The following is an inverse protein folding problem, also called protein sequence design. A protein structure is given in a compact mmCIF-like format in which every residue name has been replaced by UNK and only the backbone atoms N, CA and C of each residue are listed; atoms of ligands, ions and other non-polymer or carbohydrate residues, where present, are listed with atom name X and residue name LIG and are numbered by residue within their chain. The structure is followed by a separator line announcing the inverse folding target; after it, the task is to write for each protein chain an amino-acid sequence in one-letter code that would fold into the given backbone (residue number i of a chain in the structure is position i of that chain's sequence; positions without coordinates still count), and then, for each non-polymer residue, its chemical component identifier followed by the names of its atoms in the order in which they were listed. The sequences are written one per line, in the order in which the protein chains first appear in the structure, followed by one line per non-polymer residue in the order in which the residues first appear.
data_IF_738594988770
#
_entry.id   IF_738594988770
#
_cell.length_a   1.000
_cell.length_b   1.000
_cell.length_c   1.000
_cell.angle_alpha   90.00
_cell.angle_beta   90.00
_cell.angle_gamma   90.00
#
_symmetry.space_group_name_H-M   'P 1'
#
loop_
_entity.id
_entity.type
_entity.pdbx_description
1 polymer ?
#
# COMPACT_ATOMS: atom_id res chain seq x y z
N UNK A 1 -14.10 48.18 -13.31
CA UNK A 1 -15.16 47.07 -13.60
C UNK A 1 -14.85 46.32 -12.49
N UNK A 2 -15.08 45.91 -11.52
CA UNK A 2 -15.13 44.16 -10.10
C UNK A 2 -15.24 43.46 -11.06
N UNK A 3 -14.49 42.12 -11.70
CA UNK A 3 -14.35 41.07 -11.83
C UNK A 3 -15.73 40.15 -11.40
N UNK A 4 -16.79 40.02 -11.53
CA UNK A 4 -17.49 39.49 -10.71
C UNK A 4 -17.33 38.09 -10.56
N UNK A 5 -16.88 36.82 -9.28
CA UNK A 5 -17.20 35.43 -9.52
C UNK A 5 -18.16 34.72 -10.56
N UNK A 6 -18.84 35.44 -11.01
CA UNK A 6 -19.97 34.80 -11.48
C UNK A 6 -19.70 34.67 -12.90
N UNK A 7 -19.18 35.49 -13.49
CA UNK A 7 -19.10 35.91 -15.25
C UNK A 7 -18.12 35.05 -15.54
N UNK A 8 -17.14 35.06 -14.27
CA UNK A 8 -15.75 34.01 -14.83
C UNK A 8 -15.97 32.69 -14.43
N UNK A 9 -16.76 31.98 -14.04
CA UNK A 9 -17.33 30.83 -13.97
C UNK A 9 -18.23 30.34 -15.47
N UNK A 10 -19.55 31.28 -16.04
CA UNK A 10 -19.90 31.07 -17.03
C UNK A 10 -19.26 31.04 -17.98
N UNK A 11 -18.20 31.13 -18.30
CA UNK A 11 -17.48 31.32 -19.29
C UNK A 11 -16.42 30.06 -19.24
N UNK A 12 -15.88 29.64 -17.86
CA UNK A 12 -14.64 28.69 -18.03
C UNK A 12 -15.70 27.48 -17.15
N UNK A 13 -16.93 27.55 -17.10
CA UNK A 13 -17.93 26.51 -16.59
C UNK A 13 -17.76 25.05 -16.94
N UNK A 14 -19.11 24.24 -16.18
CA UNK A 14 -19.38 22.66 -17.06
C UNK A 14 -19.48 22.60 -18.08
N UNK A 15 -20.12 23.17 -19.27
CA UNK A 15 -20.04 23.13 -20.41
C UNK A 15 -19.35 23.62 -21.19
N UNK A 16 -17.91 24.40 -21.13
CA UNK A 16 -17.05 25.65 -21.55
C UNK A 16 -15.80 25.02 -21.37
N UNK A 17 -14.85 25.47 -22.30
CA UNK A 17 -13.01 25.03 -22.04
C UNK A 17 -12.51 25.29 -20.70
N UNK A 18 -11.96 24.83 -20.31
CA UNK A 18 -10.55 24.69 -19.04
C UNK A 18 -9.83 24.50 -19.27
N UNK A 19 -8.72 24.66 -19.01
CA UNK A 19 -7.47 23.74 -19.63
C UNK A 19 -6.92 23.11 -18.58
N UNK A 20 -7.23 23.61 -17.32
CA UNK A 20 -7.25 22.87 -15.66
C UNK A 20 -8.25 21.31 -15.48
N UNK A 21 -9.37 21.78 -16.16
CA UNK A 21 -10.41 20.84 -15.84
C UNK A 21 -10.36 19.20 -16.89
N UNK A 22 -10.70 18.43 -15.91
CA UNK A 22 -10.40 17.05 -16.66
C UNK A 22 -11.35 16.16 -16.24
N UNK A 23 -12.11 15.62 -17.45
CA UNK A 23 -13.53 14.91 -17.49
C UNK A 23 -13.42 13.90 -16.75
N UNK A 24 -13.79 12.78 -15.53
CA UNK A 24 -14.26 11.85 -15.51
C UNK A 24 -14.90 10.83 -16.03
N UNK A 25 -15.03 9.30 -15.82
CA UNK A 25 -16.13 8.81 -17.04
C UNK A 25 -17.26 8.87 -15.74
N UNK A 26 -17.29 9.29 -14.84
CA UNK A 26 -18.33 9.62 -14.16
C UNK A 26 -18.54 11.33 -14.72
N UNK A 27 -19.99 11.87 -14.10
CA UNK A 27 -20.35 13.19 -14.75
C UNK A 27 -20.19 14.16 -13.94
N UNK A 28 -18.36 13.68 -12.89
CA UNK A 28 -17.95 14.39 -11.93
C UNK A 28 -17.11 15.47 -12.97
N UNK A 29 -16.49 16.08 -12.81
CA UNK A 29 -15.28 17.19 -13.48
C UNK A 29 -14.24 17.35 -11.74
N UNK A 30 -13.16 16.95 -12.33
CA UNK A 30 -12.28 17.08 -11.56
C UNK A 30 -10.99 18.36 -12.15
N UNK A 31 -9.96 19.49 -11.09
CA UNK A 31 -9.08 20.74 -11.82
C UNK A 31 -7.63 19.68 -11.11
N UNK A 32 -6.81 20.14 -12.21
CA UNK A 32 -5.61 20.23 -11.99
C UNK A 32 -4.55 21.28 -11.67
N UNK A 33 -5.38 21.90 -11.35
CA UNK A 33 -4.98 23.15 -10.83
C UNK A 33 -4.03 23.12 -9.28
N UNK A 34 -2.95 23.26 -9.11
CA UNK A 34 -2.37 23.57 -7.66
C UNK A 34 -2.70 24.40 -6.94
N UNK A 35 -3.34 25.22 -7.60
CA UNK A 35 -3.83 26.07 -6.51
C UNK A 35 -5.44 25.58 -5.99
N UNK A 36 -6.23 24.87 -6.65
CA UNK A 36 -7.38 24.11 -5.94
C UNK A 36 -7.33 23.51 -4.77
N UNK A 37 -8.07 23.64 -3.73
CA UNK A 37 -7.96 23.38 -2.49
C UNK A 37 -8.44 21.67 -2.27
N UNK A 38 -9.97 21.32 -3.35
CA UNK A 38 -9.98 20.40 -2.90
C UNK A 38 -9.77 19.39 -3.98
N UNK A 39 -9.93 19.58 -5.04
CA UNK A 39 -9.15 18.96 -6.40
C UNK A 39 -11.17 19.06 -7.49
N UNK A 40 -12.06 19.41 -7.19
CA UNK A 40 -13.10 19.30 -7.92
C UNK A 40 -13.43 20.32 -8.68
N UNK A 41 -13.60 20.63 -9.81
CA UNK A 41 -13.72 21.79 -10.44
C UNK A 41 -14.95 22.17 -10.63
N UNK A 42 -15.68 23.17 -9.79
CA UNK A 42 -16.88 23.64 -9.19
C UNK A 42 -16.91 25.10 -9.32
N UNK A 43 -17.94 25.81 -9.29
CA UNK A 43 -17.77 27.34 -9.41
C UNK A 43 -17.11 27.72 -7.46
N UNK A 44 -17.89 27.26 -7.00
CA UNK A 44 -16.78 27.02 -4.92
C UNK A 44 -15.41 26.95 -4.98
N UNK A 45 -15.13 25.76 -5.73
CA UNK A 45 -13.55 25.58 -5.72
C UNK A 45 -12.62 26.01 -6.24
N UNK A 46 -13.32 26.34 -8.10
CA UNK A 46 -11.97 26.93 -8.87
C UNK A 46 -11.42 28.51 -8.31
N UNK A 47 -10.02 28.54 -8.12
CA UNK A 47 -9.10 29.38 -7.72
C UNK A 47 -9.22 30.68 -8.90
N UNK A 48 -9.70 30.12 -10.64
CA UNK A 48 -9.64 30.74 -11.29
C UNK A 48 -10.85 32.24 -11.14
N UNK A 49 -12.00 31.04 -11.01
CA UNK A 49 -13.27 31.88 -10.78
C UNK A 49 -13.19 32.73 -9.25
N UNK A 50 -12.62 32.59 -8.68
CA UNK A 50 -13.23 33.09 -7.01
C UNK A 50 -11.68 34.34 -7.02
N UNK A 51 -11.96 35.45 -6.57
CA UNK A 51 -11.18 36.57 -6.02
C UNK A 51 -10.69 36.39 -4.73
N UNK A 52 -11.36 36.24 -3.55
CA UNK A 52 -10.83 35.88 -2.44
C UNK A 52 -11.13 34.22 -2.63
N UNK A 53 -9.57 33.90 -2.26
CA UNK A 53 -9.43 32.03 -2.32
C UNK A 53 -8.07 31.74 -1.64
N UNK A 54 -7.93 30.69 -0.84
CA UNK A 54 -6.98 30.48 0.00
C UNK A 54 -6.44 29.01 0.29
N UNK A 55 -5.24 28.63 -0.09
CA UNK A 55 -5.12 27.41 -0.17
C UNK A 55 -3.49 26.96 0.37
N UNK A 56 -3.38 25.45 0.97
CA UNK A 56 -1.84 25.13 1.54
C UNK A 56 -1.71 24.68 0.25
N UNK A 57 0.09 25.05 0.58
CA UNK A 57 1.23 24.22 -0.90
C UNK A 57 2.30 23.37 -0.54
N UNK A 58 3.07 22.96 -0.92
CA UNK A 58 4.31 22.01 -0.50
C UNK A 58 4.77 22.43 -1.62
N UNK A 59 6.43 23.36 -0.97
CA UNK A 59 7.00 23.84 -1.62
C UNK A 59 8.86 23.02 -0.89
N UNK A 60 9.35 22.22 -1.80
CA UNK A 60 10.56 21.89 -1.16
C UNK A 60 10.36 21.43 0.26
N UNK A 61 9.25 20.41 0.77
CA UNK A 61 9.01 19.92 2.12
C UNK A 61 9.05 21.18 3.13
N UNK A 62 8.60 22.18 2.93
CA UNK A 62 8.57 23.61 3.31
C UNK A 62 6.52 23.67 3.11
N UNK A 63 5.78 23.87 4.06
CA UNK A 63 4.17 24.18 3.81
C UNK A 63 4.05 25.87 3.79
N UNK A 64 3.42 26.13 3.08
CA UNK A 64 3.04 27.44 2.36
C UNK A 64 1.72 27.75 2.57
N UNK A 65 1.08 28.67 3.14
CA UNK A 65 -0.30 29.23 2.81
C UNK A 65 -0.11 30.59 1.80
N UNK A 66 -0.70 30.27 0.66
CA UNK A 66 -1.00 31.36 -0.43
C UNK A 66 -2.80 31.28 -0.47
N UNK A 67 -2.86 32.74 0.00
CA UNK A 67 -4.00 33.33 -0.53
C UNK A 67 -4.16 34.62 -0.86
N UNK A 68 -5.14 34.72 -1.62
CA UNK A 68 -5.69 35.66 -2.81
C UNK A 68 -6.95 36.70 -2.59
N UNK A 69 -6.58 38.09 -2.39
CA UNK A 69 -7.48 39.12 -2.11
C UNK A 69 -7.79 39.68 -3.57
N UNK A 70 -9.18 40.26 -3.05
CA UNK A 70 -9.65 40.42 -4.65
C UNK A 70 -9.23 42.09 -4.98
N UNK A 71 -8.22 42.95 -3.95
CA UNK A 71 -7.29 44.02 -4.03
C UNK A 71 -6.25 43.60 -5.12
N UNK A 72 -6.14 42.31 -5.20
CA UNK A 72 -4.86 42.27 -5.61
C UNK A 72 -5.21 41.66 -7.23
N UNK A 73 -6.29 41.11 -7.81
CA UNK A 73 -6.59 41.07 -8.76
C UNK A 73 -6.45 41.93 -10.12
N UNK A 74 -5.79 43.00 -10.21
CA UNK A 74 -5.34 43.64 -11.12
C UNK A 74 -4.04 43.73 -11.34
N UNK A 75 -2.77 43.05 -10.47
CA UNK A 75 -2.06 42.62 -10.43
C UNK A 75 -1.69 41.08 -10.58
N UNK A 76 -1.58 40.63 -11.69
CA UNK A 76 -1.26 38.85 -11.90
C UNK A 76 -0.03 38.54 -10.93
N UNK A 77 0.76 39.30 -11.57
CA UNK A 77 2.51 38.71 -10.94
C UNK A 77 2.10 38.75 -9.33
N UNK A 78 1.55 39.37 -8.44
CA UNK A 78 1.52 39.82 -7.33
C UNK A 78 0.19 39.28 -6.77
N UNK A 79 -0.72 38.52 -7.00
CA UNK A 79 -2.21 38.42 -6.99
C UNK A 79 -1.95 37.21 -5.78
N UNK A 80 -0.99 36.63 -5.34
CA UNK A 80 -0.96 35.39 -4.76
C UNK A 80 -0.12 35.92 -3.38
N UNK A 81 -0.32 35.61 -2.31
CA UNK A 81 0.19 36.02 -0.57
C UNK A 81 0.87 35.08 -0.93
N UNK A 82 1.98 35.13 0.09
CA UNK A 82 2.61 33.67 0.15
C UNK A 82 2.97 33.90 1.86
N UNK A 83 2.49 32.59 2.93
CA UNK A 83 3.49 32.99 4.04
C UNK A 83 3.56 31.50 4.53
N UNK A 84 4.96 31.58 4.87
CA UNK A 84 5.57 30.21 5.39
C UNK A 84 4.84 29.94 6.99
N UNK A 85 4.05 28.31 6.95
CA UNK A 85 3.99 27.92 7.44
C UNK A 85 5.00 27.09 8.76
N UNK A 86 4.68 26.96 10.48
CA UNK A 86 5.38 26.45 11.07
C UNK A 86 5.36 24.89 10.61
N UNK A 87 6.94 24.12 11.22
CA UNK A 87 7.04 22.71 11.23
C UNK A 87 6.03 22.05 12.13
N UNK A 88 5.47 22.74 13.25
CA UNK A 88 4.40 22.46 14.50
C UNK A 88 2.91 22.63 13.99
N UNK A 89 2.03 21.14 13.69
CA UNK A 89 0.81 21.15 13.02
C UNK A 89 0.12 22.32 14.09
N UNK A 90 -0.34 22.31 15.45
CA UNK A 90 -0.61 22.96 16.11
C UNK A 90 -0.48 24.71 16.37
N UNK A 91 0.86 24.93 16.07
CA UNK A 91 1.11 26.46 15.74
C UNK A 91 0.60 26.51 14.15
N UNK A 92 0.63 26.14 13.09
CA UNK A 92 0.47 26.34 11.76
C UNK A 92 -1.17 26.24 11.69
N UNK A 93 -1.77 25.54 12.28
CA UNK A 93 -3.43 25.71 11.93
C UNK A 93 -3.92 27.07 13.01
N UNK A 94 -2.82 27.32 14.21
CA UNK A 94 -3.32 28.63 14.45
C UNK A 94 -2.87 30.19 13.94
N UNK A 95 -1.71 29.92 13.02
CA UNK A 95 -1.42 30.61 12.00
C UNK A 95 -2.23 30.72 11.03
N UNK A 96 -2.56 29.41 10.25
CA UNK A 96 -3.92 29.66 9.60
C UNK A 96 -5.37 30.31 10.46
N UNK A 97 -5.96 30.34 11.21
CA UNK A 97 -6.51 31.00 12.10
C UNK A 97 -6.40 33.08 11.96
N UNK A 98 -5.22 32.72 12.58
CA UNK A 98 -4.82 34.57 12.52
C UNK A 98 -5.37 35.14 11.23
N UNK A 99 -4.56 34.49 10.05
CA UNK A 99 -4.63 34.87 8.73
C UNK A 99 -5.75 35.25 7.88
N UNK A 100 -6.69 34.03 8.68
CA UNK A 100 -8.15 33.83 7.92
C UNK A 100 -8.98 34.10 9.01
N UNK A 101 -8.99 35.17 9.51
CA UNK A 101 -10.15 35.72 10.83
C UNK A 101 -11.25 35.91 10.06
N UNK A 102 -10.74 36.85 8.44
CA UNK A 102 -11.97 37.55 8.07
C UNK A 102 -12.95 36.88 7.03
N UNK A 103 -12.31 35.37 7.18
CA UNK A 103 -12.52 34.51 5.83
C UNK A 103 -13.81 33.75 6.19
N UNK A 104 -14.77 33.37 5.02
CA UNK A 104 -15.69 31.97 5.17
C UNK A 104 -15.48 31.01 5.93
N UNK A 105 -15.98 30.66 6.70
CA UNK A 105 -15.26 29.70 7.79
C UNK A 105 -15.02 27.97 6.40
N UNK A 106 -15.51 27.93 5.73
CA UNK A 106 -15.49 26.25 4.67
C UNK A 106 -13.89 26.94 4.07
N UNK A 107 -13.52 27.89 3.51
CA UNK A 107 -12.23 27.87 3.53
C UNK A 107 -11.00 27.50 4.65
N UNK A 108 -11.61 28.12 5.87
CA UNK A 108 -10.41 27.76 6.89
C UNK A 108 -10.33 26.72 7.60
N UNK A 109 -11.90 25.66 7.38
CA UNK A 109 -12.02 24.70 7.36
C UNK A 109 -10.97 23.45 7.01
N UNK A 110 -11.24 23.67 5.12
CA UNK A 110 -10.71 23.02 4.13
C UNK A 110 -9.15 23.30 3.79
N UNK A 111 -8.51 24.46 4.15
CA UNK A 111 -7.19 25.13 4.38
C UNK A 111 -6.68 23.71 5.39
N UNK A 112 -7.50 23.66 6.71
CA UNK A 112 -7.09 22.95 7.80
C UNK A 112 -6.96 21.52 7.53
N UNK A 113 -8.04 20.91 6.85
CA UNK A 113 -7.47 20.01 6.47
C UNK A 113 -7.12 19.71 5.26
N UNK A 114 -6.66 20.24 5.01
CA UNK A 114 -5.69 20.26 3.44
C UNK A 114 -4.10 20.09 4.07
N UNK A 115 -3.96 21.15 5.02
CA UNK A 115 -2.50 21.06 5.84
C UNK A 115 -2.23 19.48 6.55
N UNK A 116 -3.56 19.13 7.39
CA UNK A 116 -3.29 17.55 7.89
C UNK A 116 -2.88 16.50 6.63
N UNK A 117 -3.51 16.70 5.93
CA UNK A 117 -3.17 15.97 4.54
C UNK A 117 -1.77 15.71 4.13
N UNK A 118 -1.16 17.73 3.92
CA UNK A 118 0.39 17.61 3.23
C UNK A 118 1.00 17.19 4.39
N UNK A 119 1.12 17.20 5.32
CA UNK A 119 1.61 16.91 6.60
C UNK A 119 1.61 15.02 6.75
N UNK A 120 0.41 14.33 6.60
CA UNK A 120 0.29 13.31 6.79
C UNK A 120 1.37 12.70 5.77
N UNK A 121 1.02 13.19 4.16
CA UNK A 121 1.51 12.45 2.86
C UNK A 121 3.25 13.08 2.86
N UNK A 122 3.76 13.94 3.79
CA UNK A 122 5.17 14.34 4.39
C UNK A 122 5.55 12.91 4.77
N UNK A 123 4.70 12.94 6.28
CA UNK A 123 5.39 11.59 6.89
C UNK A 123 5.37 10.31 5.98
N UNK A 124 4.51 10.16 5.47
CA UNK A 124 4.26 8.60 4.94
C UNK A 124 5.15 8.95 3.47
N UNK A 125 5.65 9.68 2.97
CA UNK A 125 7.06 9.96 2.25
C UNK A 125 8.34 9.55 2.89
N UNK A 126 8.45 10.69 3.76
CA UNK A 126 10.10 9.98 4.33
C UNK A 126 9.87 8.49 5.18
N UNK A 127 8.79 8.02 5.38
CA UNK A 127 8.75 6.97 5.90
C UNK A 127 9.06 5.78 4.51
N UNK A 128 8.51 5.77 3.61
CA UNK A 128 9.20 5.14 2.74
C UNK A 128 10.23 4.98 1.95
N UNK A 129 11.05 6.45 2.12
CA UNK A 129 12.19 6.99 1.78
C UNK A 129 13.13 6.25 2.54
N UNK A 130 13.09 5.98 3.80
CA UNK A 130 13.66 5.21 4.99
C UNK A 130 13.43 3.76 4.67
N UNK A 131 12.67 3.43 4.84
CA UNK A 131 11.50 1.79 4.54
C UNK A 131 11.68 1.42 2.90
N UNK A 132 13.16 1.42 2.23
CA UNK A 132 14.06 1.48 0.98
C UNK A 132 13.53 -0.10 1.32
N UNK A 133 12.87 -1.08 1.95
CA UNK A 133 12.48 -2.55 1.86
C UNK A 133 12.41 -2.92 0.50
N UNK A 134 14.11 -3.58 0.18
CA UNK A 134 14.50 -4.38 -0.84
C UNK A 134 13.28 -4.57 -1.82
N UNK A 135 13.49 -3.89 -3.29
CA UNK A 135 12.42 -4.02 -3.90
C UNK A 135 12.60 -5.87 -4.23
N UNK A 136 11.19 -6.52 -3.83
CA UNK A 136 11.42 -7.62 -4.14
C UNK A 136 10.85 -7.58 -5.64
N UNK A 137 12.29 -7.76 -6.43
CA UNK A 137 12.45 -8.18 -7.39
C UNK A 137 11.44 -9.58 -7.47
N UNK A 138 10.71 -9.68 -8.41
CA UNK A 138 10.00 -11.12 -8.92
C UNK A 138 11.00 -11.59 -9.63
N UNK A 139 11.92 -12.23 -9.39
CA UNK A 139 13.41 -13.14 -9.65
C UNK A 139 11.67 -13.98 -10.04
N UNK A 140 11.28 -13.97 -11.26
CA UNK A 140 10.35 -14.93 -12.24
C UNK A 140 11.47 -16.60 -11.67
N UNK A 141 12.03 -17.12 -10.50
CA UNK A 141 12.51 -18.04 -10.14
C UNK A 141 11.87 -19.72 -11.14
N UNK A 142 12.87 -19.32 -12.67
CA UNK A 142 12.69 -20.10 -12.89
C UNK A 142 13.53 -21.28 -12.97
N UNK A 143 14.16 -21.18 -11.54
CA UNK A 143 14.72 -22.33 -10.92
C UNK A 143 13.94 -22.51 -9.93
N UNK A 144 13.04 -23.10 -10.01
CA UNK A 144 11.97 -24.14 -9.50
C UNK A 144 12.37 -25.67 -9.74
N UNK A 145 13.28 -26.24 -10.51
CA UNK A 145 13.57 -27.68 -10.55
C UNK A 145 14.84 -28.23 -9.82
N UNK A 146 15.26 -27.42 -9.13
CA UNK A 146 16.44 -27.83 -8.36
C UNK A 146 15.69 -28.01 -7.02
N UNK A 147 14.84 -27.29 -6.54
CA UNK A 147 14.32 -27.43 -4.89
C UNK A 147 13.34 -28.56 -5.08
N UNK A 148 12.70 -29.03 -6.19
CA UNK A 148 11.68 -29.95 -6.28
C UNK A 148 12.68 -31.23 -6.51
N UNK A 149 13.45 -30.94 -6.72
CA UNK A 149 14.35 -32.12 -7.18
C UNK A 149 15.39 -32.55 -6.04
N UNK A 150 15.41 -31.68 -4.99
CA UNK A 150 16.31 -31.91 -3.77
C UNK A 150 14.99 -32.34 -2.96
N UNK A 151 13.91 -31.96 -2.52
CA UNK A 151 13.00 -32.71 -1.94
C UNK A 151 12.40 -34.42 -2.35
N UNK A 152 12.54 -34.37 -3.63
CA UNK A 152 12.22 -35.89 -4.65
C UNK A 152 13.63 -36.94 -3.81
N UNK A 153 14.72 -36.26 -3.72
CA UNK A 153 15.58 -36.72 -3.50
C UNK A 153 16.46 -37.23 -1.87
N UNK A 154 15.44 -36.38 -1.36
CA UNK A 154 15.34 -36.17 0.36
C UNK A 154 14.52 -37.35 0.61
N UNK A 155 15.69 -38.57 1.31
CA UNK A 155 14.98 -39.69 1.86
C UNK A 155 14.25 -39.54 3.05
N UNK A 156 13.47 -38.80 3.73
CA UNK A 156 13.00 -37.65 4.77
C UNK A 156 12.08 -38.98 5.08
N UNK A 157 11.18 -39.97 4.26
CA UNK A 157 9.97 -40.50 4.76
C UNK A 157 11.07 -42.41 5.75
N UNK A 158 12.28 -42.40 4.72
CA UNK A 158 12.76 -43.68 5.75
C UNK A 158 14.00 -43.01 7.06
N UNK A 159 14.42 -41.57 6.89
CA UNK A 159 15.08 -41.27 8.42
C UNK A 159 13.68 -40.89 9.12
N UNK A 160 12.39 -40.55 8.88
CA UNK A 160 11.43 -40.58 9.47
C UNK A 160 10.74 -41.89 10.37
N UNK A 161 11.00 -43.15 9.72
CA UNK A 161 10.63 -44.69 10.06
C UNK A 161 11.41 -44.78 11.09
N UNK A 162 12.86 -44.75 10.34
CA UNK A 162 14.11 -44.84 11.52
C UNK A 162 13.64 -44.45 13.10
N UNK A 163 13.71 -43.25 12.78
CA UNK A 163 13.37 -42.76 14.40
C UNK A 163 12.60 -42.72 15.21
N UNK A 164 11.18 -43.04 13.99
CA UNK A 164 9.91 -44.12 14.81
C UNK A 164 10.37 -44.96 15.60
N UNK A 165 11.25 -45.66 14.92
CA UNK A 165 11.11 -47.10 15.22
C UNK A 165 12.06 -47.22 16.50
N UNK A 166 13.08 -46.21 16.64
CA UNK A 166 14.31 -46.05 17.69
C UNK A 166 13.33 -45.81 18.75
N UNK A 167 12.68 -44.60 18.12
CA UNK A 167 11.65 -44.23 19.89
C UNK A 167 10.69 -44.51 20.01
N UNK A 168 10.17 -46.10 19.62
CA UNK A 168 9.27 -46.81 19.93
C UNK A 168 10.00 -48.27 20.54
N UNK A 169 11.32 -48.58 20.28
CA UNK A 169 12.41 -49.35 21.06
C UNK A 169 13.08 -48.70 22.19
N UNK A 170 13.59 -47.50 22.25
CA UNK A 170 13.50 -46.64 23.61
C UNK A 170 12.41 -46.71 24.47
N UNK A 171 10.88 -47.28 24.14
CA UNK A 171 9.79 -47.14 25.31
C UNK A 171 9.63 -45.56 25.42
N UNK A 172 9.43 -44.92 24.60
CA UNK A 172 9.42 -43.24 25.01
C UNK A 172 7.94 -43.01 24.75
N UNK A 173 7.02 -44.28 24.12
CA UNK A 173 5.62 -43.79 23.57
C UNK A 173 4.81 -44.75 25.36
N UNK A 174 5.60 -45.36 25.91
CA UNK A 174 5.30 -46.13 27.40
C UNK A 174 4.22 -47.37 27.17
N UNK A 175 3.27 -47.36 28.16
CA UNK A 175 1.86 -48.36 27.32
C UNK A 175 0.97 -48.46 26.32
N UNK A 176 1.31 -47.59 25.85
CA UNK A 176 0.19 -46.97 24.97
C UNK A 176 -0.22 -48.00 23.86
N UNK A 177 1.00 -48.62 23.64
CA UNK A 177 1.42 -49.36 22.32
C UNK A 177 1.70 -51.11 22.76
N UNK A 178 1.46 -51.81 23.93
CA UNK A 178 1.67 -52.51 24.80
C UNK A 178 0.95 -54.08 23.83
N UNK A 179 0.01 -53.20 23.27
CA UNK A 179 -1.00 -54.80 21.86
C UNK A 179 -0.42 -54.86 20.59
N UNK A 180 -0.26 -55.94 20.66
CA UNK A 180 -0.33 -56.65 19.11
C UNK A 180 1.47 -56.92 18.37
N UNK A 181 2.18 -56.48 19.63
CA UNK A 181 3.95 -55.85 18.90
C UNK A 181 4.59 -57.67 18.54
N UNK A 182 4.41 -58.59 18.87
CA UNK A 182 4.46 -60.19 18.78
C UNK A 182 4.36 -60.87 17.61
N UNK A 183 3.00 -60.50 17.65
CA UNK A 183 2.17 -61.07 16.45
C UNK A 183 2.96 -60.47 15.13
N UNK A 184 2.76 -58.75 14.82
CA UNK A 184 3.13 -58.38 13.50
C UNK A 184 4.68 -58.63 13.46
N UNK A 185 5.54 -58.48 14.19
CA UNK A 185 6.98 -59.35 13.79
C UNK A 185 7.14 -60.42 13.01
N UNK A 186 6.34 -61.56 13.42
CA UNK A 186 6.21 -62.47 13.50
C UNK A 186 6.11 -62.67 11.82
N UNK A 187 4.66 -61.53 11.67
CA UNK A 187 4.17 -62.20 10.32
C UNK A 187 4.93 -61.48 8.98
N UNK A 188 5.55 -60.68 9.99
CA UNK A 188 7.12 -59.66 9.05
C UNK A 188 8.04 -60.42 8.72
N UNK A 189 8.15 -61.49 9.57
CA UNK A 189 9.56 -62.04 9.58
C UNK A 189 9.31 -63.12 8.28
N UNK A 190 7.89 -63.75 8.65
CA UNK A 190 7.22 -64.95 7.74
C UNK A 190 7.03 -64.44 6.46
N UNK A 191 6.79 -63.09 6.16
CA UNK A 191 6.78 -62.57 4.65
C UNK A 191 7.90 -62.50 3.72
N UNK A 192 9.31 -61.99 4.74
CA UNK A 192 10.27 -61.62 4.23
C UNK A 192 11.09 -63.27 3.56
N UNK A 193 10.67 -64.35 4.74
CA UNK A 193 11.31 -65.63 4.57
C UNK A 193 10.58 -66.45 2.73
N UNK A 194 9.15 -65.94 2.65
CA UNK A 194 8.26 -66.30 1.99
C UNK A 194 8.72 -65.52 0.32
N UNK A 195 9.36 -63.95 0.54
CA UNK A 195 9.74 -63.82 -0.81
C UNK A 195 11.01 -64.09 -0.81
N UNK A 196 12.21 -64.54 -0.42
CA UNK A 196 13.30 -64.99 -0.84
C UNK A 196 13.05 -66.54 -1.29
N UNK A 197 12.26 -67.29 -0.79
CA UNK A 197 11.77 -68.80 -1.49
C UNK A 197 11.45 -68.72 -2.55
N UNK A 198 10.71 -67.45 -3.09
CA UNK A 198 9.80 -67.40 -4.11
C UNK A 198 10.46 -66.94 -5.24
N UNK A 199 11.81 -66.02 -5.12
CA UNK A 199 12.83 -65.51 -5.78
C UNK A 199 13.77 -66.92 -5.94
N UNK A 200 13.95 -67.75 -5.01
CA UNK A 200 14.89 -68.98 -4.98
C UNK A 200 14.87 -69.99 -5.85
N UNK A 201 12.87 -69.89 -5.92
CA UNK A 201 12.29 -71.46 -6.44
C UNK A 201 12.14 -70.80 -8.18
N UNK A 202 12.14 -69.27 -8.36
CA UNK A 202 11.93 -68.79 -10.05
C UNK A 202 13.32 -69.01 -10.41
N UNK A 203 14.48 -68.89 -9.58
CA UNK A 203 15.81 -68.93 -10.48
C UNK A 203 15.80 -70.79 -10.69
N UNK A 204 15.29 -71.44 -10.28
CA UNK A 204 15.56 -72.85 -10.36
C UNK A 204 14.38 -73.48 -11.03
N UNK A 205 13.26 -72.82 -11.99
CA UNK A 205 12.28 -73.29 -12.92
C UNK A 205 12.97 -72.76 -14.30
N UNK A 206 14.30 -71.65 -14.03
CA UNK A 206 14.55 -70.81 -15.28
C UNK A 206 16.17 -71.89 -15.77
N UNK A 207 16.37 -72.72 -14.67
CA UNK A 207 17.89 -73.72 -15.27
C UNK A 207 17.52 -75.04 -15.60
#
# INVERSE_FOLDING_TARGET
MNHDPGLIWTLIGKNKFCSFKYKLSTDKFLCKNKFNLVGYCSKKFCPLSNNNYATVIEKNGNLFLYYKKSSYTNFPSKMWKKIRLSRNLIKAIQQIDLNLVLWPHFFVIKTKLRLIKLIQFLIRSKMKYNNLGVKFKFKILNNVPDTIQLFEKATCEKLVEEELLNRLHMGVYGKMYAYKHFSYIEEIKKKSMDSYLVQKNFYKIIA
#
